data_IF_143244082932
#
_entry.id   IF_143244082932
#
_cell.length_a   1.000
_cell.length_b   1.000
_cell.length_c   1.000
_cell.angle_alpha   90.00
_cell.angle_beta   90.00
_cell.angle_gamma   90.00
#
_symmetry.space_group_name_H-M   'P 1'
#
loop_
_entity.id
_entity.type
_entity.pdbx_description
1 polymer ?
#
# COMPACT_ATOMS: atom_id res chain seq x y z
N UNK A 1 -39.17 9.97 39.56
CA UNK A 1 -38.61 10.25 39.09
C UNK A 1 -37.50 9.82 37.95
N UNK A 2 -37.62 9.86 36.87
CA UNK A 2 -36.86 8.82 35.82
C UNK A 2 -35.53 9.41 35.42
N UNK A 3 -34.60 8.66 35.52
CA UNK A 3 -33.00 8.95 35.67
C UNK A 3 -33.25 8.41 34.03
N UNK A 4 -33.12 9.12 33.38
CA UNK A 4 -32.64 8.97 31.78
C UNK A 4 -31.13 8.90 31.97
N UNK A 5 -30.79 7.47 31.68
CA UNK A 5 -29.21 7.14 31.25
C UNK A 5 -28.81 7.95 30.03
N UNK A 6 -27.89 9.20 29.42
CA UNK A 6 -27.17 9.18 28.34
C UNK A 6 -26.32 8.49 28.35
N UNK A 7 -26.11 7.48 27.54
CA UNK A 7 -25.40 6.70 26.59
C UNK A 7 -24.30 7.62 25.87
N UNK A 8 -23.24 8.65 26.29
CA UNK A 8 -22.36 9.01 25.44
C UNK A 8 -21.75 8.31 24.62
N UNK A 9 -21.83 7.83 23.81
CA UNK A 9 -21.01 7.19 22.24
C UNK A 9 -19.51 8.32 22.13
N UNK A 10 -18.40 7.85 22.72
CA UNK A 10 -17.36 8.25 22.47
C UNK A 10 -17.16 7.73 21.18
N UNK A 11 -17.06 8.52 20.17
CA UNK A 11 -16.94 8.60 18.53
C UNK A 11 -14.87 8.89 18.76
N UNK A 12 -14.73 7.35 19.13
CA UNK A 12 -12.69 7.71 18.69
C UNK A 12 -12.72 8.25 17.41
N UNK A 13 -11.98 9.49 17.22
CA UNK A 13 -11.50 10.31 15.92
C UNK A 13 -10.89 8.93 15.40
N UNK A 14 -11.24 8.86 14.17
CA UNK A 14 -10.67 8.49 12.74
C UNK A 14 -8.96 9.34 12.70
N UNK A 15 -8.42 8.99 13.09
CA UNK A 15 -7.18 9.48 12.30
C UNK A 15 -6.83 9.36 10.93
N UNK A 16 -7.10 10.87 10.41
CA UNK A 16 -6.84 10.68 9.11
C UNK A 16 -5.71 10.19 8.53
N UNK A 17 -5.99 9.42 7.66
CA UNK A 17 -4.65 8.52 7.14
C UNK A 17 -3.96 9.35 5.99
N UNK A 18 -2.57 9.69 6.26
CA UNK A 18 -2.16 10.02 5.22
C UNK A 18 -2.50 9.78 3.67
N UNK A 19 -2.39 10.59 2.60
CA UNK A 19 -2.80 9.98 1.03
C UNK A 19 -1.40 9.25 0.86
N UNK A 20 -1.73 8.20 0.76
CA UNK A 20 -0.41 6.79 0.33
C UNK A 20 -0.61 7.05 -1.35
N UNK A 21 0.76 5.96 -2.11
CA UNK A 21 0.80 6.43 -3.38
C UNK A 21 1.61 4.76 -3.62
N UNK A 22 0.80 3.83 -4.49
CA UNK A 22 1.35 2.43 -4.69
C UNK A 22 1.40 2.12 -6.09
N UNK A 23 2.03 0.73 -6.34
CA UNK A 23 1.92 0.55 -7.85
C UNK A 23 2.00 -0.75 -7.59
N UNK A 24 1.67 -1.65 -8.82
CA UNK A 24 2.53 -2.27 -9.91
C UNK A 24 3.35 -2.28 -10.46
N UNK A 25 4.54 -2.22 -10.23
CA UNK A 25 5.62 -1.90 -11.35
C UNK A 25 6.28 -2.95 -12.18
N UNK A 26 5.46 -3.16 -13.37
CA UNK A 26 5.98 -4.12 -14.38
C UNK A 26 7.09 -3.43 -14.80
N UNK A 27 8.40 -4.69 -14.96
CA UNK A 27 9.43 -4.18 -15.71
C UNK A 27 9.15 -4.84 -17.32
N UNK A 28 10.12 -4.75 -18.40
CA UNK A 28 10.23 -5.56 -19.46
C UNK A 28 10.00 -7.18 -19.21
N UNK A 29 8.87 -7.77 -19.38
CA UNK A 29 8.88 -9.63 -19.83
C UNK A 29 6.89 -10.24 -19.69
N UNK A 30 7.33 -11.00 -19.71
CA UNK A 30 5.67 -11.65 -19.81
C UNK A 30 5.41 -11.73 -18.49
N UNK A 31 6.43 -11.79 -17.51
CA UNK A 31 6.16 -11.83 -15.77
C UNK A 31 7.05 -11.36 -14.69
N UNK A 32 6.44 -9.63 -15.28
CA UNK A 32 7.36 -8.83 -14.87
C UNK A 32 7.58 -8.44 -13.51
N UNK A 33 8.42 -8.15 -12.32
CA UNK A 33 8.37 -8.49 -10.77
C UNK A 33 8.48 -7.05 -10.34
N UNK A 34 8.34 -6.65 -8.99
CA UNK A 34 9.01 -5.58 -8.18
C UNK A 34 10.45 -5.23 -7.55
N UNK A 35 10.87 -5.49 -8.87
CA UNK A 35 12.51 -5.52 -8.56
C UNK A 35 12.97 -4.48 -7.88
N UNK A 36 14.21 -4.20 -7.21
CA UNK A 36 14.47 -3.23 -6.63
C UNK A 36 15.12 -2.06 -7.36
N UNK A 37 15.59 -2.61 -8.56
CA UNK A 37 15.71 -1.25 -10.31
C UNK A 37 14.45 -0.97 -10.56
N UNK A 38 12.89 -1.72 -10.74
CA UNK A 38 12.04 -1.42 -11.22
C UNK A 38 11.05 -0.76 -9.81
N UNK A 39 11.40 -0.95 -9.06
CA UNK A 39 10.66 0.03 -7.74
C UNK A 39 11.25 1.41 -7.75
N UNK A 40 12.85 1.55 -8.03
CA UNK A 40 13.55 3.04 -8.40
C UNK A 40 12.91 3.37 -9.45
N UNK A 41 13.06 3.40 -10.41
CA UNK A 41 12.75 3.38 -11.62
C UNK A 41 11.62 4.25 -11.89
N UNK A 42 10.44 3.46 -11.11
CA UNK A 42 8.90 3.70 -10.90
C UNK A 42 8.93 5.02 -9.89
N UNK A 43 9.61 4.91 -8.87
CA UNK A 43 10.11 6.71 -7.97
C UNK A 43 10.64 7.53 -8.68
N UNK A 44 11.38 7.13 -9.66
CA UNK A 44 12.15 8.74 -10.46
C UNK A 44 11.02 9.29 -11.21
N UNK A 45 10.28 8.12 -12.38
CA UNK A 45 9.25 8.68 -12.73
C UNK A 45 8.25 9.50 -12.57
N UNK A 46 7.67 9.15 -10.97
CA UNK A 46 6.76 9.52 -10.38
C UNK A 46 7.25 10.95 -9.88
N UNK A 47 8.43 10.78 -8.99
CA UNK A 47 9.15 12.17 -8.09
C UNK A 47 8.91 11.61 -7.00
N UNK A 48 8.09 10.46 -6.22
CA UNK A 48 8.22 10.65 -4.89
C UNK A 48 8.13 9.34 -4.83
N UNK A 49 7.90 9.26 -3.20
CA UNK A 49 7.97 7.50 -2.90
C UNK A 49 6.99 6.25 -3.05
N UNK A 50 7.12 5.17 -3.61
CA UNK A 50 5.82 4.22 -3.32
C UNK A 50 5.94 3.89 -1.56
N UNK A 51 4.74 4.28 -1.03
CA UNK A 51 4.20 3.20 0.58
C UNK A 51 3.67 2.19 -0.01
N UNK A 52 3.41 1.93 -1.31
CA UNK A 52 2.67 -0.04 -1.56
C UNK A 52 3.36 0.03 -2.61
N UNK A 53 3.73 -1.75 -2.67
CA UNK A 53 4.09 -1.93 -3.36
C UNK A 53 2.96 -3.06 -3.92
N UNK A 54 2.79 -3.40 -5.22
CA UNK A 54 1.70 -5.07 -5.72
C UNK A 54 2.64 -5.72 -5.66
N UNK A 55 2.86 -7.30 -5.62
CA UNK A 55 2.82 -8.39 -6.42
C UNK A 55 2.02 -9.52 -6.06
N UNK A 56 2.24 -10.25 -7.74
CA UNK A 56 1.26 -11.01 -7.95
C UNK A 56 1.87 -12.65 -7.34
N UNK A 57 0.95 -13.15 -6.66
CA UNK A 57 1.71 -14.98 -5.81
C UNK A 57 0.40 -15.51 -6.47
N UNK A 58 0.80 -16.51 -7.08
CA UNK A 58 0.01 -17.82 -7.19
C UNK A 58 -0.20 -19.26 -6.27
N UNK A 59 -0.97 -19.31 -5.98
CA UNK A 59 -1.05 -20.86 -4.67
C UNK A 59 -0.48 -21.80 -5.78
N UNK A 60 0.49 -22.55 -4.82
CA UNK A 60 1.21 -23.64 -5.57
C UNK A 60 2.28 -23.13 -6.20
N UNK A 61 2.11 -22.35 -6.59
CA UNK A 61 3.55 -21.95 -7.49
C UNK A 61 4.03 -20.81 -6.62
N UNK A 62 3.90 -19.78 -6.76
CA UNK A 62 4.74 -19.11 -5.51
C UNK A 62 4.68 -19.49 -3.93
N UNK A 63 5.89 -20.12 -3.37
CA UNK A 63 5.45 -20.27 -1.87
C UNK A 63 6.11 -18.98 -1.33
N UNK A 64 6.03 -18.84 0.17
CA UNK A 64 6.71 -18.02 1.05
C UNK A 64 7.98 -17.26 0.46
N UNK A 65 8.71 -18.26 0.30
CA UNK A 65 10.31 -18.14 -0.28
C UNK A 65 10.44 -17.42 -1.43
N UNK A 66 9.38 -17.55 -2.60
CA UNK A 66 9.29 -16.99 -4.08
C UNK A 66 9.21 -15.25 -3.63
N UNK A 67 7.90 -15.39 -2.97
CA UNK A 67 7.09 -14.10 -1.63
C UNK A 67 8.65 -13.23 -1.22
N UNK A 68 9.30 -14.12 -0.28
CA UNK A 68 10.03 -13.31 0.53
C UNK A 68 10.82 -12.77 -0.41
N UNK A 69 11.64 -12.24 -1.71
CA UNK A 69 12.23 -12.07 -1.91
C UNK A 69 11.78 -10.10 -2.31
N UNK A 70 10.43 -9.97 -2.82
CA UNK A 70 9.95 -8.65 -3.09
C UNK A 70 9.44 -8.44 -1.50
N UNK A 71 9.08 -8.81 -1.19
CA UNK A 71 8.88 -8.89 1.02
C UNK A 71 10.14 -7.49 0.94
N UNK A 72 11.36 -8.31 1.02
CA UNK A 72 12.21 -7.84 0.86
C UNK A 72 12.45 -6.24 0.68
N UNK A 73 12.48 -6.35 -0.83
CA UNK A 73 12.42 -4.90 -1.60
C UNK A 73 11.18 -4.04 -1.15
N UNK A 74 10.09 -4.40 -1.11
CA UNK A 74 9.39 -3.46 -0.14
C UNK A 74 9.85 -2.96 1.12
N UNK A 75 10.15 -3.86 1.83
CA UNK A 75 10.80 -3.60 3.42
C UNK A 75 12.20 -2.59 3.15
N UNK A 76 12.80 -2.82 2.12
CA UNK A 76 14.59 -2.08 2.11
C UNK A 76 13.83 -0.85 1.04
N UNK A 77 12.70 -0.58 1.02
CA UNK A 77 12.45 0.28 0.29
C UNK A 77 11.31 1.04 1.51
N UNK A 78 11.22 0.77 2.30
CA UNK A 78 10.54 1.31 3.17
C UNK A 78 8.95 1.32 3.19
N UNK A 79 8.31 0.62 2.14
CA UNK A 79 7.28 0.63 1.58
C UNK A 79 5.93 -0.92 2.29
N UNK A 80 5.19 -0.62 2.08
CA UNK A 80 4.44 -2.44 2.59
C UNK A 80 4.39 -3.17 1.51
N UNK A 81 4.35 -4.49 1.66
CA UNK A 81 4.13 -5.47 -0.01
C UNK A 81 2.73 -5.42 0.24
N UNK A 82 2.01 -5.44 -0.97
CA UNK A 82 0.25 -5.28 -1.35
C UNK A 82 0.18 -6.88 -2.05
N UNK A 83 0.36 -8.02 -1.48
CA UNK A 83 0.19 -9.28 -2.48
C UNK A 83 -1.01 -9.69 -2.63
N UNK A 84 -1.41 -9.90 -3.91
CA UNK A 84 -2.62 -10.27 -4.36
C UNK A 84 -2.28 -11.94 -5.10
N UNK A 85 -2.94 -12.25 -3.90
CA UNK A 85 -2.91 -13.75 -3.94
C UNK A 85 -4.09 -14.61 -4.65
N UNK A 86 -3.46 -15.42 -5.60
CA UNK A 86 -4.40 -16.09 -6.28
C UNK A 86 -4.66 -17.46 -6.64
N UNK A 87 -5.25 -17.57 -6.15
CA UNK A 87 -5.79 -19.34 -5.83
C UNK A 87 -6.27 -19.56 -7.34
N UNK A 88 -5.60 -19.50 -8.20
CA UNK A 88 -5.47 -20.21 -9.64
C UNK A 88 -5.66 -22.15 -9.23
N UNK A 89 -6.46 -22.28 -10.20
CA UNK A 89 -6.99 -24.00 -10.17
C UNK A 89 -7.51 -24.27 -9.24
N UNK A 90 -8.33 -23.58 -8.28
CA UNK A 90 -9.33 -23.54 -6.80
C UNK A 90 -10.21 -22.87 -7.24
N UNK A 91 -11.60 -23.25 -6.87
CA UNK A 91 -12.91 -23.03 -6.64
C UNK A 91 -13.05 -22.38 -5.44
N UNK A 92 -13.88 -21.75 -4.87
CA UNK A 92 -14.38 -21.32 -3.77
C UNK A 92 -14.47 -22.85 -2.69
N UNK A 93 -15.47 -23.72 -3.43
CA UNK A 93 -15.75 -24.88 -2.61
C UNK A 93 -14.21 -25.63 -2.30
N UNK A 94 -13.82 -25.92 -3.27
CA UNK A 94 -12.41 -26.26 -3.00
C UNK A 94 -11.60 -25.92 -1.64
N UNK A 95 -11.59 -24.55 -1.50
CA UNK A 95 -10.49 -23.79 -0.74
C UNK A 95 -11.24 -23.96 0.62
N UNK A 96 -12.89 -23.88 0.72
CA UNK A 96 -13.24 -24.07 2.08
C UNK A 96 -13.06 -25.70 2.45
N UNK A 97 -13.66 -26.66 1.60
CA UNK A 97 -12.63 -27.95 2.07
C UNK A 97 -11.54 -28.59 2.48
N UNK A 98 -10.30 -27.47 2.48
CA UNK A 98 -9.21 -27.54 2.93
C UNK A 98 -8.38 -28.11 1.70
N UNK A 99 -8.60 -28.02 0.39
CA UNK A 99 -7.61 -28.72 -0.74
C UNK A 99 -6.36 -28.16 -0.73
N UNK A 100 -6.04 -26.56 -0.17
CA UNK A 100 -5.17 -25.89 -0.39
C UNK A 100 -4.72 -25.83 1.54
N UNK A 101 -5.03 -26.26 1.77
CA UNK A 101 -4.64 -26.17 3.89
C UNK A 101 -3.29 -25.65 3.47
N UNK A 102 -2.38 -26.91 3.43
CA UNK A 102 -1.01 -27.04 3.70
C UNK A 102 -0.40 -26.18 2.69
N UNK A 103 -0.60 -25.51 2.10
CA UNK A 103 0.06 -24.53 0.74
C UNK A 103 -0.17 -23.06 1.84
N UNK A 104 -1.53 -22.84 2.31
CA UNK A 104 -1.83 -21.64 2.75
C UNK A 104 -1.14 -21.87 4.27
N UNK A 105 -0.91 -23.09 5.00
CA UNK A 105 -0.34 -22.86 6.53
C UNK A 105 1.33 -22.57 6.50
N UNK A 106 1.61 -23.32 5.14
CA UNK A 106 3.37 -22.78 5.15
C UNK A 106 3.55 -21.49 4.36
N UNK A 107 2.70 -20.98 4.16
CA UNK A 107 2.40 -19.50 3.50
C UNK A 107 2.81 -18.98 4.70
N UNK A 108 1.50 -19.28 5.38
CA UNK A 108 1.27 -18.17 6.44
C UNK A 108 2.21 -18.09 7.78
N UNK A 109 3.07 -19.32 7.98
CA UNK A 109 4.58 -19.51 8.70
C UNK A 109 5.13 -18.74 8.21
N UNK A 110 5.54 -19.00 6.82
CA UNK A 110 6.81 -17.67 6.19
C UNK A 110 6.45 -15.88 6.79
N UNK A 111 5.44 -15.85 6.34
CA UNK A 111 4.54 -14.27 7.10
C UNK A 111 4.52 -14.19 7.79
N UNK A 112 4.57 -15.46 9.17
CA UNK A 112 4.74 -15.11 10.31
C UNK A 112 6.52 -14.75 10.74
N UNK A 113 7.38 -15.37 9.97
CA UNK A 113 8.49 -15.75 10.24
C UNK A 113 9.44 -14.47 9.36
N UNK A 114 9.14 -14.02 8.38
CA UNK A 114 9.43 -12.01 7.87
C UNK A 114 9.22 -11.49 9.21
N UNK A 115 7.78 -10.98 10.09
CA UNK A 115 7.77 -10.62 10.79
C UNK A 115 7.26 -9.01 10.69
N UNK A 116 7.68 -8.71 9.49
CA UNK A 116 6.98 -6.87 9.07
C UNK A 116 5.92 -7.03 8.57
N UNK A 117 4.96 -6.34 8.14
CA UNK A 117 3.62 -6.19 8.01
C UNK A 117 3.61 -6.59 6.70
N UNK A 118 2.40 -7.36 6.07
CA UNK A 118 2.10 -7.88 4.68
C UNK A 118 0.79 -7.16 4.60
N UNK A 119 0.11 -6.63 3.08
CA UNK A 119 -1.31 -6.80 2.69
C UNK A 119 -1.32 -7.99 2.10
N UNK A 120 -2.43 -8.60 2.54
CA UNK A 120 -2.50 -10.12 1.71
C UNK A 120 -4.43 -9.38 1.60
N UNK A 121 -4.24 -10.18 -0.31
CA UNK A 121 -5.44 -9.86 -1.32
C UNK A 121 -5.67 -10.92 -1.77
N UNK A 122 -6.28 -11.84 -0.87
CA UNK A 122 -6.82 -13.40 -1.56
C UNK A 122 -8.08 -13.13 -1.91
N UNK A 123 -8.19 -13.61 -3.40
CA UNK A 123 -9.62 -13.51 -4.01
C UNK A 123 -10.06 -12.61 -4.28
N UNK A 124 -9.44 -11.83 -5.00
CA UNK A 124 -9.67 -10.36 -5.66
C UNK A 124 -10.62 -11.00 -6.69
N UNK A 125 -10.95 -9.66 -6.84
CA UNK A 125 -12.64 -9.27 -7.37
C UNK A 125 -13.50 -11.03 -8.31
N UNK A 126 -13.64 -11.72 -7.01
CA UNK A 126 -14.50 -12.33 -7.06
C UNK A 126 -16.00 -12.42 -8.03
N UNK A 127 -16.11 -11.12 -8.16
CA UNK A 127 -17.14 -10.95 -8.73
C UNK A 127 -17.58 -10.21 -10.39
N UNK A 128 -16.24 -11.56 -10.77
CA UNK A 128 -15.77 -11.39 -12.49
C UNK A 128 -16.08 -12.83 -12.55
N UNK A 129 -15.74 -13.19 -13.75
CA UNK A 129 -16.08 -14.43 -14.42
C UNK A 129 -14.41 -15.17 -14.59
N UNK A 130 -13.61 -14.58 -14.64
CA UNK A 130 -12.32 -14.85 -15.35
C UNK A 130 -11.16 -15.64 -14.37
N UNK A 131 -11.92 -15.38 -13.31
CA UNK A 131 -10.68 -16.60 -12.17
C UNK A 131 -11.45 -17.37 -11.81
N UNK A 132 -11.08 -18.64 -11.46
CA UNK A 132 -11.40 -19.87 -11.14
C UNK A 132 -12.20 -19.67 -10.08
N UNK A 133 -12.42 -18.66 -8.68
CA UNK A 133 -12.76 -18.26 -7.70
C UNK A 133 -14.16 -17.21 -8.07
N UNK A 134 -13.80 -16.53 -9.25
CA UNK A 134 -15.17 -16.09 -9.58
C UNK A 134 -16.32 -16.91 -9.68
N UNK A 135 -17.86 -15.66 -8.93
CA UNK A 135 -18.93 -16.19 -8.77
C UNK A 135 -19.59 -16.05 -10.15
N UNK A 136 -18.84 -14.90 -11.16
CA UNK A 136 -19.41 -15.24 -12.49
C UNK A 136 -19.07 -16.50 -13.52
N UNK A 137 -18.01 -17.12 -12.89
CA UNK A 137 -16.99 -18.21 -13.82
C UNK A 137 -18.50 -19.51 -13.94
N UNK A 138 -18.19 -19.26 -15.71
CA UNK A 138 -18.77 -20.61 -15.62
C UNK A 138 -18.81 -22.34 -15.42
N UNK A 139 -19.58 -23.23 -14.73
CA UNK A 139 -19.33 -24.51 -14.21
C UNK A 139 -18.31 -24.43 -12.33
N UNK A 140 -17.73 -23.65 -12.27
CA UNK A 140 -16.92 -23.13 -11.21
C UNK A 140 -18.18 -23.51 -9.87
N UNK A 141 -19.46 -23.08 -9.69
CA UNK A 141 -20.39 -23.72 -8.92
C UNK A 141 -20.13 -22.12 -7.58
N UNK A 142 -19.21 -21.54 -8.05
CA UNK A 142 -19.11 -20.35 -7.29
C UNK A 142 -20.32 -19.84 -6.54
N UNK A 143 -20.70 -19.39 -5.41
CA UNK A 143 -21.63 -18.19 -5.26
C UNK A 143 -21.43 -17.28 -4.12
N UNK A 144 -21.36 -15.77 -3.87
CA UNK A 144 -21.13 -15.02 -2.87
C UNK A 144 -21.05 -15.41 -1.33
N UNK A 145 -21.50 -16.30 -1.56
CA UNK A 145 -21.67 -16.97 -0.04
C UNK A 145 -20.23 -17.70 0.23
N UNK A 146 -20.17 -19.26 -0.48
CA UNK A 146 -18.97 -19.47 -0.38
C UNK A 146 -17.65 -19.08 -0.76
N UNK A 147 -17.45 -17.95 -1.09
CA UNK A 147 -16.42 -17.19 -1.87
C UNK A 147 -15.99 -16.64 -0.68
N UNK A 148 -17.37 -15.64 0.08
CA UNK A 148 -16.88 -15.18 1.57
C UNK A 148 -16.48 -16.46 2.73
N UNK A 149 -16.69 -17.51 2.47
CA UNK A 149 -16.48 -18.35 3.83
C UNK A 149 -15.13 -18.77 3.21
N UNK A 150 -14.69 -19.30 2.08
CA UNK A 150 -13.25 -19.66 1.32
C UNK A 150 -12.28 -18.16 1.98
N UNK A 151 -12.57 -17.19 1.81
CA UNK A 151 -11.78 -16.02 2.42
C UNK A 151 -11.44 -15.89 3.64
N UNK A 152 -13.06 -16.15 4.88
CA UNK A 152 -12.88 -16.40 6.52
C UNK A 152 -11.46 -17.73 6.51
N UNK A 153 -11.81 -18.95 5.83
CA UNK A 153 -11.29 -20.33 5.91
C UNK A 153 -9.53 -19.90 5.61
N UNK A 154 -9.34 -19.35 5.06
CA UNK A 154 -7.94 -18.62 4.81
C UNK A 154 -7.14 -17.85 5.98
N UNK A 155 -8.50 -16.82 6.68
CA UNK A 155 -8.02 -15.96 7.61
C UNK A 155 -7.58 -16.92 9.17
N UNK A 156 -8.78 -18.16 8.93
CA UNK A 156 -8.87 -18.54 9.92
C UNK A 156 -7.44 -19.15 10.03
N UNK A 157 -6.75 -20.10 9.16
CA UNK A 157 -5.95 -20.87 8.69
C UNK A 157 -4.40 -19.48 9.62
N UNK A 158 -4.19 -18.35 9.18
CA UNK A 158 -3.50 -17.93 9.52
C UNK A 158 -3.75 -17.29 11.15
N UNK A 159 -4.94 -17.05 11.78
CA UNK A 159 -5.19 -17.16 13.36
C UNK A 159 -4.29 -18.41 13.86
N UNK A 160 -4.93 -19.44 13.34
CA UNK A 160 -4.53 -20.80 13.63
C UNK A 160 -3.00 -20.91 13.94
N UNK A 161 -1.94 -20.39 13.24
CA UNK A 161 -0.74 -20.46 12.68
C UNK A 161 0.10 -19.44 13.63
N UNK A 162 -0.86 -18.57 14.59
CA UNK A 162 -0.63 -17.38 14.86
C UNK A 162 0.12 -16.20 14.42
N UNK A 163 -0.18 -15.82 12.98
CA UNK A 163 0.52 -14.64 12.57
C UNK A 163 -0.65 -13.38 12.63
N UNK A 164 0.27 -12.59 13.05
CA UNK A 164 -0.14 -11.27 13.88
C UNK A 164 0.35 -10.05 12.71
N UNK A 165 0.83 -10.22 12.09
CA UNK A 165 1.88 -9.34 11.02
C UNK A 165 1.21 -9.26 9.53
N UNK A 166 0.03 -9.44 9.34
CA UNK A 166 -1.01 -9.51 8.07
C UNK A 166 -2.28 -8.71 8.10
N UNK A 167 -2.62 -8.11 7.11
CA UNK A 167 -3.85 -6.70 7.21
C UNK A 167 -4.54 -7.60 5.87
N UNK A 168 -5.66 -7.74 6.32
CA UNK A 168 -6.77 -8.24 5.15
C UNK A 168 -7.16 -7.83 4.35
N UNK A 169 -7.07 -7.53 2.79
CA UNK A 169 -7.51 -6.25 2.04
C UNK A 169 -8.52 -7.51 1.39
N UNK A 170 -9.87 -7.13 1.72
CA UNK A 170 -11.00 -7.40 0.09
C UNK A 170 -11.40 -6.62 -1.10
N UNK A 171 -11.15 -7.34 -2.02
CA UNK A 171 -11.27 -6.45 -3.20
C UNK A 171 -12.15 -7.10 -4.04
N UNK A 172 -12.74 -6.37 -4.48
CA UNK A 172 -14.47 -5.81 -5.97
C UNK A 172 -13.76 -5.42 -7.04
N UNK A 173 -13.99 -5.69 -7.70
CA UNK A 173 -13.55 -5.31 -9.32
C UNK A 173 -15.22 -4.06 -9.66
N UNK A 174 -14.55 -3.19 -10.04
CA UNK A 174 -15.37 -1.82 -10.23
C UNK A 174 -17.06 -2.39 -10.81
N UNK A 175 -17.14 -3.26 -11.44
CA UNK A 175 -18.38 -3.81 -12.48
C UNK A 175 -18.20 -5.42 -12.37
N UNK A 176 -19.55 -5.89 -11.94
CA UNK A 176 -20.35 -6.90 -11.76
C UNK A 176 -19.56 -7.62 -13.16
N UNK A 177 -19.03 -9.33 -13.27
CA UNK A 177 -19.17 -9.75 -15.28
C UNK A 177 -19.37 -11.34 -14.68
N UNK A 178 -20.95 -12.08 -15.50
CA UNK A 178 -21.26 -13.29 -15.39
C UNK A 178 -22.00 -13.27 -14.82
N UNK A 179 -22.84 -14.51 -14.50
CA UNK A 179 -24.19 -14.44 -13.46
C UNK A 179 -24.54 -14.72 -12.22
N UNK A 180 -25.56 -14.19 -11.62
CA UNK A 180 -25.31 -14.24 -9.90
C UNK A 180 -24.53 -13.01 -9.31
N UNK A 181 -23.30 -12.39 -9.80
CA UNK A 181 -22.39 -11.51 -8.90
C UNK A 181 -23.30 -10.52 -8.99
N UNK A 182 -22.31 -9.63 -7.73
CA UNK A 182 -23.10 -8.92 -6.62
C UNK A 182 -21.40 -8.07 -6.66
N UNK A 183 -21.41 -6.23 -6.42
CA UNK A 183 -20.65 -6.02 -5.51
C UNK A 183 -20.13 -6.54 -4.09
N UNK A 184 -20.82 -6.61 -3.33
CA UNK A 184 -20.65 -6.68 -2.00
C UNK A 184 -20.83 -7.72 -1.20
N UNK A 185 -21.80 -8.96 -2.23
CA UNK A 185 -22.23 -10.38 -1.36
C UNK A 185 -21.23 -11.10 -1.45
N UNK A 186 -19.83 -11.21 -1.76
CA UNK A 186 -18.71 -12.12 -1.31
C UNK A 186 -18.26 -11.42 -0.21
N UNK A 187 -18.64 -10.60 0.43
CA UNK A 187 -17.77 -9.21 1.36
C UNK A 187 -18.20 -10.78 2.82
N UNK A 188 -16.54 -10.95 3.47
CA UNK A 188 -16.77 -12.03 4.07
C UNK A 188 -16.83 -11.55 5.93
N UNK A 189 -17.01 -9.94 5.99
CA UNK A 189 -17.36 -9.57 7.37
C UNK A 189 -16.26 -8.50 7.74
N UNK A 190 -16.41 -8.12 8.49
CA UNK A 190 -15.80 -6.74 9.16
C UNK A 190 -14.53 -7.80 10.32
N UNK A 191 -14.99 -9.04 10.73
CA UNK A 191 -14.16 -9.39 11.97
C UNK A 191 -13.04 -10.28 10.70
N UNK A 192 -12.58 -9.81 9.25
CA UNK A 192 -11.85 -10.74 9.12
C UNK A 192 -11.19 -9.73 7.25
N UNK A 193 -11.80 -8.43 7.70
CA UNK A 193 -11.09 -7.74 6.88
C UNK A 193 -10.48 -6.27 7.48
N UNK A 194 -9.09 -6.25 7.44
CA UNK A 194 -8.69 -4.45 7.70
C UNK A 194 -8.93 -3.43 6.81
N UNK A 195 -8.93 -3.82 5.46
CA UNK A 195 -8.83 -3.15 4.06
C UNK A 195 -10.25 -3.44 3.56
N UNK A 196 -10.76 -2.06 2.68
CA UNK A 196 -11.56 -2.67 1.26
C UNK A 196 -10.74 -2.15 0.13
N UNK A 197 -11.00 -2.89 -0.65
CA UNK A 197 -10.70 -2.01 -1.96
C UNK A 197 -11.54 -2.04 -3.51
N UNK A 198 -11.12 -1.61 -4.66
CA UNK A 198 -11.41 -1.25 -5.68
C UNK A 198 -10.75 -1.80 -6.95
N UNK A 199 -10.15 -2.47 -7.71
CA UNK A 199 -9.98 -3.12 -9.31
C UNK A 199 -10.84 -1.84 -10.18
N UNK A 200 -10.05 -1.44 -11.03
CA UNK A 200 -11.07 -1.02 -12.17
C UNK A 200 -9.84 -0.14 -12.88
N UNK A 201 -10.39 -0.60 -14.19
CA UNK A 201 -9.56 0.15 -15.45
C UNK A 201 -10.28 1.17 -16.46
N UNK A 202 -9.79 2.00 -17.13
CA UNK A 202 -10.45 3.01 -18.49
C UNK A 202 -9.48 1.80 -20.22
N UNK A 203 -10.45 0.80 -20.45
CA UNK A 203 -10.12 0.19 -21.28
C UNK A 203 -10.24 0.93 -22.75
N UNK A 204 -10.91 2.28 -22.65
CA UNK A 204 -10.83 3.48 -23.59
C UNK A 204 -11.37 2.48 -25.08
N UNK A 205 -10.28 2.29 -26.05
CA UNK A 205 -11.23 1.38 -27.35
C UNK A 205 -9.73 0.11 -27.64
N UNK A 206 -9.55 -0.09 -26.30
CA UNK A 206 -8.30 -1.41 -26.62
C UNK A 206 -8.67 -2.60 -27.38
N UNK A 207 -9.96 -2.32 -26.70
CA UNK A 207 -10.91 -3.68 -27.05
C UNK A 207 -12.22 -3.31 -27.45
N UNK A 208 -12.91 -4.56 -28.59
CA UNK A 208 -13.60 -4.41 -29.76
C UNK A 208 -15.27 -4.01 -28.46
N UNK A 209 -15.21 -4.31 -26.95
CA UNK A 209 -16.67 -4.62 -26.83
C UNK A 209 -16.08 -3.29 -25.43
N UNK A 210 -15.12 -2.51 -25.82
CA UNK A 210 -14.92 -1.06 -24.38
C UNK A 210 -15.21 0.11 -25.27
N UNK A 211 -16.02 1.21 -25.02
CA UNK A 211 -15.18 2.41 -24.95
C UNK A 211 -14.78 3.27 -23.72
N UNK A 212 -14.30 4.44 -24.04
CA UNK A 212 -13.84 5.39 -23.40
C UNK A 212 -14.68 5.93 -21.83
N UNK A 213 -14.40 5.79 -21.19
CA UNK A 213 -14.76 6.43 -19.66
C UNK A 213 -14.15 6.84 -18.74
N UNK A 214 -15.14 7.97 -18.19
CA UNK A 214 -14.40 9.13 -17.06
C UNK A 214 -13.96 7.68 -15.80
N UNK A 215 -13.36 8.67 -14.80
CA UNK A 215 -13.05 8.43 -13.84
C UNK A 215 -14.05 7.47 -12.92
N UNK A 216 -15.64 8.18 -13.10
CA UNK A 216 -16.39 8.43 -12.46
C UNK A 216 -17.34 7.47 -13.13
N UNK A 217 -17.34 7.01 -14.33
CA UNK A 217 -18.15 6.05 -14.81
C UNK A 217 -17.71 4.74 -14.38
N UNK A 218 -16.29 4.72 -14.39
CA UNK A 218 -15.64 3.56 -14.06
C UNK A 218 -16.05 2.92 -12.24
N UNK A 219 -15.58 3.63 -11.77
CA UNK A 219 -15.69 3.41 -10.03
C UNK A 219 -16.83 3.50 -9.49
N UNK A 220 -17.95 4.69 -9.59
CA UNK A 220 -18.54 5.22 -8.44
C UNK A 220 -19.78 4.20 -8.30
N UNK A 221 -19.90 3.16 -9.32
CA UNK A 221 -20.73 2.24 -8.72
C UNK A 221 -20.54 1.25 -7.88
N UNK A 222 -19.26 0.84 -7.55
CA UNK A 222 -18.27 0.00 -6.98
C UNK A 222 -18.78 1.20 -5.37
N UNK A 223 -17.76 2.26 -5.87
CA UNK A 223 -17.53 3.07 -4.58
C UNK A 223 -18.98 3.13 -3.50
N UNK A 224 -20.18 3.71 -4.40
CA UNK A 224 -21.45 3.76 -3.35
C UNK A 224 -21.82 2.06 -3.01
N UNK A 225 -21.52 1.17 -3.72
CA UNK A 225 -22.02 -0.22 -2.65
C UNK A 225 -21.34 -0.56 -1.76
N UNK A 226 -20.15 0.28 -1.53
CA UNK A 226 -19.19 0.12 -0.60
C UNK A 226 -19.41 1.05 0.64
N UNK A 227 -20.19 1.84 0.37
CA UNK A 227 -20.82 3.00 1.59
C UNK A 227 -20.90 2.75 3.07
N UNK A 228 -21.66 1.17 3.19
CA UNK A 228 -22.19 0.72 4.07
C UNK A 228 -20.90 -0.12 4.70
N UNK A 229 -19.81 -0.09 4.47
CA UNK A 229 -18.98 -1.18 5.19
C UNK A 229 -17.94 -0.27 5.54
N UNK A 230 -17.69 -0.18 6.78
CA UNK A 230 -16.96 0.85 7.68
C UNK A 230 -15.40 0.36 7.81
N UNK A 231 -15.06 0.18 6.61
CA UNK A 231 -13.19 -0.03 6.32
C UNK A 231 -12.82 0.79 5.68
N UNK A 232 -11.32 1.44 5.61
CA UNK A 232 -10.71 1.90 5.33
C UNK A 232 -10.82 1.55 3.62
N UNK A 233 -10.85 2.79 2.94
CA UNK A 233 -11.11 2.43 1.00
C UNK A 233 -9.40 2.56 0.64
N UNK A 234 -9.19 1.76 -0.40
CA UNK A 234 -8.44 1.85 -1.22
C UNK A 234 -8.78 1.67 -2.65
N UNK A 235 -8.01 2.15 -3.97
CA UNK A 235 -7.93 1.66 -4.78
C UNK A 235 -6.84 0.94 -5.27
N UNK A 236 -6.75 -0.92 -5.37
CA UNK A 236 -6.11 -1.45 -5.28
C UNK A 236 -5.01 -1.98 -6.84
N UNK A 237 -6.12 -1.52 -7.76
CA UNK A 237 -5.55 -1.38 -9.01
C UNK A 237 -6.39 -0.40 -9.53
N UNK A 238 -5.43 0.33 -10.65
CA UNK A 238 -6.25 1.25 -11.52
C UNK A 238 -5.34 1.70 -12.50
N UNK A 239 -5.99 1.73 -13.94
CA UNK A 239 -5.45 2.43 -14.83
C UNK A 239 -6.30 2.86 -16.23
N UNK A 240 -5.38 3.56 -17.16
CA UNK A 240 -6.27 3.77 -18.27
C UNK A 240 -5.09 4.01 -19.40
N UNK A 241 -5.90 3.32 -20.59
CA UNK A 241 -5.45 3.53 -22.19
C UNK A 241 -5.20 4.87 -21.89
N UNK A 242 -4.43 5.14 -23.34
CA UNK A 242 -4.55 6.13 -24.50
C UNK A 242 -6.17 6.88 -25.43
N UNK A 243 -5.70 4.67 -26.07
CA UNK A 243 -7.21 4.73 -26.50
C UNK A 243 -8.33 5.56 -26.56
N UNK A 244 -8.67 6.27 -27.10
CA UNK A 244 -10.32 7.05 -27.33
C UNK A 244 -10.40 7.94 -26.73
N UNK A 245 -9.16 8.19 -26.00
CA UNK A 245 -8.90 9.96 -24.81
C UNK A 245 -8.03 10.38 -24.64
N UNK A 246 -7.83 11.27 -23.80
CA UNK A 246 -6.94 11.20 -23.09
C UNK A 246 -6.07 10.92 -21.34
N UNK A 247 -5.25 10.26 -21.43
CA UNK A 247 -5.13 9.62 -20.51
C UNK A 247 -4.83 10.66 -19.26
N UNK A 248 -3.47 11.90 -19.80
CA UNK A 248 -3.51 12.75 -18.50
C UNK A 248 -4.15 13.72 -17.81
N UNK A 249 -5.48 13.79 -18.94
CA UNK A 249 -6.96 14.55 -18.12
C UNK A 249 -7.35 13.53 -17.45
N UNK A 250 -7.68 12.45 -17.82
CA UNK A 250 -8.32 11.53 -16.81
C UNK A 250 -7.38 10.85 -15.90
N UNK A 251 -6.68 11.16 -15.72
CA UNK A 251 -5.54 10.77 -14.22
C UNK A 251 -6.17 12.25 -13.57
N UNK A 252 -6.27 13.36 -13.92
CA UNK A 252 -6.20 14.59 -13.72
C UNK A 252 -7.74 14.75 -12.96
N UNK A 253 -8.99 14.09 -13.71
CA UNK A 253 -10.23 13.80 -13.31
C UNK A 253 -10.49 12.90 -11.76
N UNK A 254 -9.83 12.14 -12.04
CA UNK A 254 -9.04 11.24 -10.97
C UNK A 254 -8.71 11.42 -9.74
N UNK A 255 -7.82 12.16 -9.60
CA UNK A 255 -7.56 12.85 -8.68
C UNK A 255 -8.25 14.05 -7.98
N UNK A 256 -9.16 14.78 -9.19
CA UNK A 256 -10.28 16.01 -8.27
C UNK A 256 -11.29 14.89 -7.76
N UNK A 257 -11.47 13.63 -8.05
CA UNK A 257 -12.41 12.94 -7.70
C UNK A 257 -12.31 12.66 -6.07
N UNK A 258 -10.82 12.07 -6.03
CA UNK A 258 -10.30 11.40 -4.79
C UNK A 258 -10.39 13.27 -3.67
N UNK A 259 -10.11 14.17 -4.14
CA UNK A 259 -10.64 15.13 -3.44
C UNK A 259 -12.07 16.09 -3.29
N UNK A 260 -12.97 15.17 -3.60
CA UNK A 260 -14.19 15.61 -3.55
C UNK A 260 -15.22 14.19 -3.34
N UNK A 261 -15.65 13.97 -4.27
CA UNK A 261 -16.95 12.96 -4.11
C UNK A 261 -16.56 11.33 -3.28
N UNK A 262 -15.14 11.23 -3.60
CA UNK A 262 -14.49 9.93 -3.67
C UNK A 262 -13.50 10.12 -2.41
N UNK A 263 -13.37 10.72 -1.23
CA UNK A 263 -12.93 11.13 -0.59
C UNK A 263 -12.33 10.26 0.79
N UNK A 264 -13.23 9.27 0.66
CA UNK A 264 -13.00 8.01 1.56
C UNK A 264 -11.82 7.18 1.02
N UNK A 265 -10.89 7.28 0.09
CA UNK A 265 -10.00 6.86 -0.78
C UNK A 265 -8.83 7.37 -0.09
N UNK A 266 -7.87 6.77 0.58
CA UNK A 266 -6.79 6.82 1.74
C UNK A 266 -5.80 6.42 0.48
N UNK A 267 -6.09 5.73 -0.48
CA UNK A 267 -4.42 5.03 -1.38
C UNK A 267 -4.59 4.82 -2.55
N UNK A 268 -3.74 5.06 -3.48
CA UNK A 268 -4.71 4.47 -5.12
C UNK A 268 -2.89 3.92 -5.58
N UNK A 269 -2.89 2.73 -6.42
CA UNK A 269 -2.22 2.13 -6.79
C UNK A 269 -2.31 1.45 -8.31
N UNK A 270 -1.43 1.90 -9.16
CA UNK A 270 -1.30 2.43 -10.26
C UNK A 270 -1.04 1.11 -10.59
N UNK A 271 -1.23 0.50 -11.90
CA UNK A 271 -0.94 -0.81 -12.77
C UNK A 271 -0.09 0.10 -14.02
N UNK A 272 1.21 -0.31 -13.56
CA UNK A 272 2.14 -0.15 -14.73
C UNK A 272 2.58 -0.94 -15.17
N UNK A 273 2.39 -1.56 -16.45
CA UNK A 273 2.55 -2.78 -17.36
C UNK A 273 1.76 -2.46 -18.88
N UNK A 274 2.61 -2.19 -19.67
CA UNK A 274 2.45 -2.50 -21.43
C UNK A 274 1.51 -4.29 -21.78
N UNK A 275 0.46 -4.23 -21.96
CA UNK A 275 -0.14 -5.38 -22.28
C UNK A 275 -0.79 -5.53 -23.24
N UNK A 276 -0.39 -4.41 -24.44
CA UNK A 276 -0.77 -4.22 -25.62
C UNK A 276 -1.64 -5.58 -27.14
N UNK A 277 -0.94 -6.55 -26.44
CA UNK A 277 -0.66 -7.92 -27.40
C UNK A 277 -2.13 -8.38 -26.87
N UNK A 278 -3.00 -7.75 -26.02
CA UNK A 278 -4.14 -8.69 -25.61
C UNK A 278 -4.79 -8.21 -24.42
N UNK A 279 -4.40 -6.81 -24.06
CA UNK A 279 -5.29 -5.53 -23.16
C UNK A 279 -5.50 -4.47 -24.07
N UNK A 280 -4.31 -3.59 -23.02
CA UNK A 280 -3.96 -1.91 -22.88
C UNK A 280 -3.05 -2.12 -22.50
N UNK A 281 -1.87 -0.66 -23.27
CA UNK A 281 -1.33 -0.37 -22.55
C UNK A 281 -1.32 0.17 -21.07
N UNK A 282 -0.70 -0.32 -19.94
CA UNK A 282 -1.39 0.58 -18.86
C UNK A 282 -0.36 1.14 -18.10
N UNK A 283 0.78 1.64 -18.73
CA UNK A 283 2.21 1.76 -18.14
C UNK A 283 1.89 3.69 -17.93
N UNK A 284 2.09 3.74 -17.05
CA UNK A 284 1.74 5.12 -16.46
C UNK A 284 2.67 6.41 -17.69
N UNK A 285 3.92 6.05 -17.89
CA UNK A 285 4.43 6.76 -18.62
C UNK A 285 4.77 6.32 -20.22
N UNK A 286 3.57 6.11 -20.41
CA UNK A 286 3.09 6.12 -22.26
C UNK A 286 2.81 7.87 -22.90
N UNK A 287 2.97 8.82 -21.61
CA UNK A 287 3.10 10.33 -22.50
C UNK A 287 3.72 11.09 -21.43
N UNK A 288 4.47 11.94 -21.33
CA UNK A 288 5.13 13.54 -20.21
C UNK A 288 3.80 13.54 -19.80
N UNK A 289 2.42 13.80 -20.26
CA UNK A 289 1.73 14.77 -19.86
C UNK A 289 0.91 13.94 -18.82
N UNK A 290 0.93 12.70 -18.67
CA UNK A 290 0.75 11.48 -18.01
C UNK A 290 1.28 11.55 -16.69
N UNK A 291 2.48 11.48 -16.83
CA UNK A 291 3.44 11.25 -15.71
C UNK A 291 2.91 12.61 -15.37
N UNK A 292 3.23 13.62 -16.01
CA UNK A 292 3.17 15.06 -14.94
C UNK A 292 1.39 15.34 -14.14
N UNK A 293 0.63 14.61 -14.87
CA UNK A 293 -0.66 15.17 -14.07
C UNK A 293 -0.83 14.20 -12.77
N UNK A 294 0.20 13.01 -13.20
CA UNK A 294 0.13 11.76 -11.24
C UNK A 294 0.72 12.51 -10.62
N UNK A 295 2.04 13.15 -11.14
CA UNK A 295 2.98 14.01 -10.20
C UNK A 295 2.15 14.89 -9.44
N UNK A 296 0.82 15.93 -10.41
CA UNK A 296 0.63 16.79 -9.53
C UNK A 296 -0.69 16.81 -8.73
N UNK A 297 -1.34 15.20 -9.37
CA UNK A 297 -2.51 14.67 -8.53
C UNK A 297 -1.78 14.09 -6.91
N UNK A 298 -0.55 13.33 -6.92
CA UNK A 298 -0.07 13.21 -5.56
C UNK A 298 0.43 14.32 -4.82
N UNK A 299 0.53 15.62 -5.66
CA UNK A 299 1.12 16.79 -4.57
C UNK A 299 -0.36 17.01 -4.21
N UNK A 300 -1.43 17.64 -4.58
CA UNK A 300 -2.26 17.92 -4.54
C UNK A 300 -2.82 17.62 -3.25
N UNK A 301 -3.28 15.78 -3.46
CA UNK A 301 -3.40 14.98 -2.38
C UNK A 301 -2.69 14.80 -1.02
N UNK A 302 -1.38 15.34 -0.94
CA UNK A 302 -0.41 14.99 -0.09
C UNK A 302 -0.65 16.77 1.02
N UNK A 303 -1.07 17.78 -0.05
CA UNK A 303 -1.40 18.98 0.83
C UNK A 303 -2.12 19.60 0.87
N UNK A 304 -3.84 18.03 0.69
CA UNK A 304 -4.25 18.50 1.36
C UNK A 304 -4.81 17.35 2.86
N UNK A 305 -3.59 16.55 3.51
CA UNK A 305 -3.86 15.98 4.37
C UNK A 305 -3.58 16.73 4.92
N UNK A 306 -4.48 16.83 6.39
CA UNK A 306 -4.56 17.62 7.75
C UNK A 306 -2.97 17.70 8.30
N UNK A 307 -2.80 18.70 8.36
CA UNK A 307 -1.59 18.90 9.13
C UNK A 307 -1.30 17.94 10.45
N UNK A 308 -0.87 16.75 11.10
CA UNK A 308 -0.54 16.72 12.07
C UNK A 308 -0.28 17.43 13.48
N UNK A 309 -1.86 17.97 14.02
CA UNK A 309 -1.87 18.93 14.95
C UNK A 309 -1.20 18.49 16.36
N UNK A 310 0.23 18.64 16.30
CA UNK A 310 0.83 18.92 17.63
C UNK A 310 1.30 19.92 17.71
N UNK A 311 1.14 21.15 18.36
CA UNK A 311 1.92 22.16 19.39
C UNK A 311 0.63 23.23 19.80
N UNK A 312 0.06 23.14 21.17
CA UNK A 312 -0.57 24.42 21.36
C UNK A 312 0.80 25.59 21.42
N UNK A 313 0.10 26.85 20.77
CA UNK A 313 1.47 27.95 20.63
C UNK A 313 1.58 28.19 22.07
N UNK A 314 2.30 28.41 22.91
CA UNK A 314 2.63 29.63 23.66
C UNK A 314 3.29 30.63 23.11
N UNK A 315 2.69 32.23 23.86
CA UNK A 315 2.98 33.42 23.24
C UNK A 315 4.43 33.55 22.76
N UNK A 316 5.43 33.77 21.62
CA UNK A 316 6.29 34.42 21.78
C UNK A 316 6.34 35.77 21.70
N UNK A 317 7.47 36.43 22.42
CA UNK A 317 8.10 37.44 21.83
C UNK A 317 8.81 36.99 20.87
N UNK A 318 9.13 38.53 19.75
CA UNK A 318 10.23 38.97 18.67
C UNK A 318 11.62 38.81 19.21
N UNK A 319 12.01 38.19 18.38
CA UNK A 319 13.31 38.62 17.49
C UNK A 319 13.45 37.43 16.27
N UNK A 320 14.13 38.33 15.42
CA UNK A 320 14.84 38.11 14.29
C UNK A 320 16.07 36.68 13.85
N UNK A 321 16.04 35.99 13.16
CA UNK A 321 16.84 35.04 12.90
C UNK A 321 16.54 34.47 11.37
N UNK A 322 17.96 34.17 11.05
CA UNK A 322 17.93 33.86 9.44
C UNK A 322 17.55 32.12 9.45
N UNK A 323 17.36 32.22 8.11
CA UNK A 323 16.70 30.55 7.37
C UNK A 323 17.74 29.77 7.08
N UNK A 324 17.91 28.47 8.51
CA UNK A 324 18.60 27.72 7.68
C UNK A 324 17.68 26.59 7.69
N UNK A 325 17.63 25.36 6.51
CA UNK A 325 17.00 24.54 6.37
C UNK A 325 17.12 22.95 7.02
N UNK A 326 16.70 23.06 7.75
CA UNK A 326 17.26 21.33 8.24
C UNK A 326 15.83 20.46 7.86
N UNK A 327 16.73 19.21 7.52
CA UNK A 327 15.97 18.14 6.98
C UNK A 327 15.75 17.11 8.19
N UNK A 328 15.11 16.89 9.00
CA UNK A 328 14.38 15.80 9.90
C UNK A 328 14.49 14.19 9.11
N UNK A 329 15.29 13.27 9.05
CA UNK A 329 14.78 12.09 8.49
C UNK A 329 14.21 11.25 9.56
N UNK A 330 12.81 10.88 9.63
CA UNK A 330 12.28 9.87 10.66
C UNK A 330 12.47 8.43 10.04
N UNK A 331 12.96 7.59 10.98
CA UNK A 331 12.96 6.27 10.53
C UNK A 331 12.02 5.42 11.55
N UNK A 332 10.66 5.06 11.11
CA UNK A 332 9.78 4.43 11.80
C UNK A 332 9.93 2.78 12.01
N UNK A 333 9.79 2.55 13.45
CA UNK A 333 9.72 1.44 13.86
C UNK A 333 10.40 1.35 15.51
N UNK A 334 9.23 0.86 16.04
CA UNK A 334 9.41 0.64 17.59
C UNK A 334 9.95 1.44 18.51
N UNK A 335 9.26 2.73 19.16
CA UNK A 335 9.87 2.78 20.75
C UNK A 335 10.98 3.02 20.81
N UNK A 336 12.07 3.27 19.76
CA UNK A 336 12.91 3.98 20.69
C UNK A 336 13.27 5.50 19.77
N UNK A 337 13.28 6.09 21.19
CA UNK A 337 13.21 7.53 21.52
C UNK A 337 14.07 8.12 21.17
N UNK A 338 14.71 8.23 19.84
CA UNK A 338 15.99 8.97 19.44
C UNK A 338 15.37 9.96 18.25
N UNK A 339 16.48 10.51 17.99
CA UNK A 339 16.33 11.63 16.19
C UNK A 339 17.73 11.82 15.90
N UNK A 340 17.76 12.25 14.60
CA UNK A 340 18.96 12.59 14.10
C UNK A 340 18.83 14.26 13.30
N UNK A 341 19.34 15.06 14.09
CA UNK A 341 19.29 16.06 13.30
C UNK A 341 21.13 16.46 12.45
N UNK A 342 21.09 17.47 10.90
CA UNK A 342 22.38 17.49 10.60
C UNK A 342 22.18 19.51 11.04
N UNK A 343 23.05 19.71 11.60
CA UNK A 343 23.71 21.28 11.70
C UNK A 343 24.97 21.59 11.72
N UNK A 344 25.08 22.56 10.85
CA UNK A 344 26.77 22.81 10.43
C UNK A 344 27.87 21.78 10.01
N UNK A 345 27.30 20.95 9.38
CA UNK A 345 28.08 19.62 9.00
C UNK A 345 28.50 19.14 10.29
N UNK A 346 27.70 18.79 11.46
CA UNK A 346 27.64 17.92 12.17
C UNK A 346 26.92 17.16 11.87
N UNK A 347 26.19 15.78 12.51
CA UNK A 347 25.12 14.58 12.87
C UNK A 347 25.01 14.93 14.36
N UNK A 348 24.04 15.67 14.73
CA UNK A 348 23.42 15.46 15.78
C UNK A 348 22.49 14.75 16.12
N UNK A 349 22.60 13.75 17.44
CA UNK A 349 21.73 12.48 17.90
C UNK A 349 20.90 12.96 19.09
N UNK A 350 19.36 12.98 19.21
CA UNK A 350 18.90 12.82 20.23
C UNK A 350 18.82 12.02 21.17
N UNK A 351 18.82 11.80 22.08
CA UNK A 351 18.55 10.41 23.04
C UNK A 351 17.62 10.72 24.26
N UNK A 352 16.47 9.81 24.31
CA UNK A 352 15.30 10.24 25.48
C UNK A 352 16.25 9.12 26.53
N UNK A 353 16.65 8.19 26.68
CA UNK A 353 16.98 6.79 27.21
C UNK A 353 18.26 6.26 27.30
N UNK A 354 19.02 5.98 27.90
CA UNK A 354 20.65 5.20 28.07
C UNK A 354 20.72 4.45 27.53
N UNK A 355 21.52 4.20 25.88
CA UNK A 355 21.52 2.93 25.45
C UNK A 355 23.07 2.78 24.45
N UNK A 356 23.58 1.63 24.31
CA UNK A 356 24.64 1.37 23.97
C UNK A 356 24.37 0.84 22.33
N UNK A 357 25.54 1.99 21.50
CA UNK A 357 25.10 2.04 20.03
C UNK A 357 25.82 2.30 19.26
N UNK A 358 26.25 2.05 17.96
CA UNK A 358 26.76 2.65 16.94
C UNK A 358 25.99 3.59 15.59
N UNK A 359 26.97 4.16 15.39
CA UNK A 359 25.81 4.97 13.93
C UNK A 359 26.89 4.89 12.74
N UNK A 360 25.45 4.63 11.98
CA UNK A 360 25.93 4.20 10.87
C UNK A 360 25.90 4.76 9.82
N UNK A 361 26.94 5.31 8.85
CA UNK A 361 25.85 6.35 7.44
C UNK A 361 26.15 5.51 6.35
N UNK A 362 24.88 5.43 5.15
CA UNK A 362 24.67 4.78 4.02
C UNK A 362 24.58 5.84 2.97
N UNK A 363 24.58 5.63 1.66
CA UNK A 363 24.51 6.26 0.51
C UNK A 363 23.28 5.35 0.19
N UNK A 364 22.62 6.25 -1.08
CA UNK A 364 21.31 5.93 -1.29
C UNK A 364 21.40 4.26 -1.53
N UNK A 365 22.44 3.74 -2.34
CA UNK A 365 22.25 2.21 -2.45
C UNK A 365 22.51 1.28 -1.03
N UNK A 366 22.61 2.00 -0.28
CA UNK A 366 22.51 1.10 1.36
C UNK A 366 24.17 0.92 1.64
N UNK A 367 25.02 0.91 0.83
CA UNK A 367 26.12 0.88 1.27
C UNK A 367 26.71 1.31 2.49
N UNK A 368 27.74 1.28 3.25
CA UNK A 368 27.84 1.51 4.56
C UNK A 368 28.98 2.46 3.98
N UNK A 369 29.17 3.64 4.16
CA UNK A 369 30.03 4.54 3.96
C UNK A 369 31.20 4.81 5.16
N UNK A 370 30.61 4.55 6.37
CA UNK A 370 31.47 4.81 7.66
C UNK A 370 30.34 4.36 8.95
N UNK A 371 30.40 4.05 9.93
CA UNK A 371 30.44 3.71 10.97
C UNK A 371 30.94 3.56 12.69
N UNK A 372 30.37 4.79 13.37
CA UNK A 372 31.45 4.88 14.77
C UNK A 372 31.96 3.29 15.53
N UNK A 373 32.65 3.47 15.85
CA UNK A 373 32.48 2.82 17.05
C UNK A 373 31.48 2.52 18.26
N UNK A 374 31.33 1.25 18.77
CA UNK A 374 30.17 1.46 19.46
C UNK A 374 30.84 2.11 21.08
N UNK A 375 29.21 3.21 21.42
CA UNK A 375 29.51 4.04 22.87
C UNK A 375 28.21 4.08 23.39
N UNK A 376 28.27 4.03 24.28
CA UNK A 376 27.45 4.30 25.25
C UNK A 376 26.89 5.66 25.18
N UNK A 377 25.43 6.49 24.64
CA UNK A 377 24.83 7.03 24.88
C UNK A 377 23.72 7.59 26.33
N UNK A 378 24.17 8.64 27.00
CA UNK A 378 23.15 8.97 28.29
C UNK A 378 21.84 9.87 26.97
N UNK A 379 20.93 9.94 28.11
CA UNK A 379 19.33 11.11 27.75
C UNK A 379 20.16 12.25 27.29
N UNK A 380 19.57 12.69 25.85
CA UNK A 380 20.42 14.19 25.48
C UNK A 380 20.82 14.37 24.33
N UNK A 381 21.74 15.00 24.16
CA UNK A 381 21.89 15.59 22.91
C UNK A 381 23.21 15.43 22.70
N UNK A 382 24.14 14.41 21.79
CA UNK A 382 25.22 13.93 21.45
C UNK A 382 25.36 14.58 19.39
N UNK A 383 27.08 14.87 19.77
CA UNK A 383 27.29 15.63 18.62
C UNK A 383 28.52 14.24 18.12
N UNK A 384 28.02 14.05 16.79
CA UNK A 384 28.49 12.81 16.14
C UNK A 384 29.93 12.96 15.24
N UNK A 385 30.84 13.03 15.20
CA UNK A 385 31.52 13.27 14.13
C UNK A 385 31.36 12.12 12.90
N UNK A 386 31.06 12.68 12.25
CA UNK A 386 30.58 11.83 10.62
C UNK A 386 31.68 11.93 9.87
N UNK A 387 32.72 11.61 9.11
CA UNK A 387 33.16 12.39 7.35
C UNK A 387 32.47 12.30 6.65
N UNK A 388 32.68 13.53 6.11
CA UNK A 388 31.86 13.62 4.88
C UNK A 388 30.30 13.68 4.95
N UNK A 389 29.84 14.14 6.09
CA UNK A 389 28.67 14.39 6.67
C UNK A 389 27.74 15.57 5.38
N UNK A 390 26.80 14.68 4.63
CA UNK A 390 26.30 15.73 4.06
C UNK A 390 25.09 15.53 3.85
N UNK A 391 23.76 16.58 3.17
CA UNK A 391 22.48 16.59 2.88
C UNK A 391 22.09 15.08 2.46
N UNK A 392 23.12 13.82 1.91
CA UNK A 392 22.28 13.22 0.97
C UNK A 392 23.10 11.59 1.68
N UNK A 393 22.87 11.72 2.71
CA UNK A 393 23.56 10.80 3.62
C UNK A 393 22.38 10.38 4.09
N UNK A 394 22.18 8.84 4.82
CA UNK A 394 21.25 8.33 5.68
C UNK A 394 22.13 7.85 6.75
N UNK A 395 21.41 8.14 7.87
CA UNK A 395 21.77 7.37 9.21
C UNK A 395 21.45 6.93 10.14
N UNK A 396 21.63 5.41 10.64
CA UNK A 396 20.93 4.58 11.46
C UNK A 396 21.55 4.49 12.81
N UNK A 397 21.04 4.14 13.98
CA UNK A 397 21.27 4.09 15.32
C UNK A 397 21.24 2.61 15.43
N UNK A 398 22.25 1.51 15.41
CA UNK A 398 22.66 0.03 15.57
C UNK A 398 22.79 0.07 17.10
N UNK A 399 21.80 -0.32 17.78
CA UNK A 399 21.31 -0.73 19.12
C UNK A 399 22.25 -1.91 19.12
N UNK A 400 22.86 -2.26 20.33
CA UNK A 400 23.50 -3.63 21.03
C UNK A 400 21.96 -3.42 22.18
N UNK A 401 21.99 -5.07 21.95
CA UNK A 401 20.96 -5.61 22.87
C UNK A 401 21.92 -6.22 24.27
#
# INVERSE_FOLDING_TARGET
MNKKLFLSMCVAPVTAMAFQVGAWVGGTGQYPQPTQQNVQAFQDLQGTHLDLISYFALFDINDWNATAQYANVAKNNGSTLVVTWMANGYNAQELVNGKADNYIREYAKGVKGFGDEIWLRPLHEANGDWYDWGVGKSGAGNTDANVAEAFRHIVKIFKEEGVTNVKWVWTTNASNQGSGTTLTGNYPGDDYVDYISIDGYNWGKCQSWSSWQTFSQVFKKAYNALANIDKPLFIAEISSSELGGNKAEWITDMFEHFATDFSRVFAVMWFSQSKEANEGDWALNTSQAAVDAWKAGIAKMKAMAPESSSSEAIPESSSSVSSSSTTAIRTGGITDKFSFRQEDGKLLLQVDRAMTASVVQFDYQGRILWQSAVQHFTPGEHSINVPNANSRSIYKLSVQQ
#
